data_IF_054856561295
#
_entry.id   IF_054856561295
#
_cell.length_a   1.000
_cell.length_b   1.000
_cell.length_c   1.000
_cell.angle_alpha   90.00
_cell.angle_beta   90.00
_cell.angle_gamma   90.00
#
_symmetry.space_group_name_H-M   'P 1'
#
loop_
_entity.id
_entity.type
_entity.pdbx_description
1 polymer ?
#
# COMPACT_ATOMS: atom_id res chain seq x y z
N UNK A 1 0.92 15.17 33.57
CA UNK A 1 1.10 14.67 32.37
C UNK A 1 0.62 13.51 32.31
N UNK A 2 0.21 12.87 31.27
CA UNK A 2 -0.40 11.45 30.93
C UNK A 2 0.50 11.11 30.19
N UNK A 3 1.25 9.64 30.77
CA UNK A 3 2.43 8.60 29.89
C UNK A 3 1.32 7.62 29.29
N UNK A 4 2.17 7.24 28.62
CA UNK A 4 1.57 6.02 27.59
C UNK A 4 3.35 5.41 26.61
N UNK A 5 2.84 4.32 26.66
CA UNK A 5 3.99 3.42 25.85
C UNK A 5 4.21 4.02 24.54
N UNK A 6 2.87 4.19 23.70
CA UNK A 6 3.05 4.12 22.31
C UNK A 6 1.94 5.35 22.12
N UNK A 7 2.30 6.26 21.22
CA UNK A 7 1.82 7.42 20.72
C UNK A 7 1.37 6.57 18.86
N UNK A 8 0.17 6.67 18.53
CA UNK A 8 -0.18 6.65 17.00
C UNK A 8 -0.58 7.56 16.58
N UNK A 9 -0.18 8.18 15.32
CA UNK A 9 -0.64 8.98 14.67
C UNK A 9 -1.82 8.38 13.16
N UNK A 10 -2.60 8.55 13.04
CA UNK A 10 -3.74 8.13 12.06
C UNK A 10 -4.95 7.28 12.48
N UNK A 11 -5.72 7.49 11.86
CA UNK A 11 -6.78 6.45 11.64
C UNK A 11 -6.99 5.77 10.16
N UNK A 12 -6.53 5.06 9.81
CA UNK A 12 -6.34 4.35 7.93
C UNK A 12 -5.98 2.93 8.53
N UNK A 13 -5.76 2.03 7.25
CA UNK A 13 -5.76 0.59 7.44
C UNK A 13 -4.73 -0.09 8.69
N UNK A 14 -3.58 1.11 8.17
CA UNK A 14 -2.51 0.85 8.79
C UNK A 14 -2.36 0.86 10.50
N UNK A 15 -2.84 1.84 11.01
CA UNK A 15 -3.54 2.39 12.15
C UNK A 15 -4.20 1.72 12.90
N UNK A 16 -4.95 0.85 12.13
CA UNK A 16 -6.41 0.22 12.81
C UNK A 16 -5.53 -1.00 13.29
N UNK A 17 -4.58 -1.95 11.96
CA UNK A 17 -3.90 -2.81 12.30
C UNK A 17 -3.17 -2.83 13.39
N UNK A 18 -2.34 -1.74 13.73
CA UNK A 18 -1.44 -1.63 14.50
C UNK A 18 -2.07 -1.50 15.94
N UNK A 19 -3.11 -0.67 16.13
CA UNK A 19 -3.77 -0.96 17.37
C UNK A 19 -4.27 -2.27 17.65
N UNK A 20 -4.68 -3.03 16.64
CA UNK A 20 -4.73 -4.20 17.20
C UNK A 20 -3.93 -4.64 17.26
N UNK A 21 -2.98 -4.68 16.98
CA UNK A 21 -1.25 -5.46 17.49
C UNK A 21 -0.79 -5.25 18.99
N UNK A 22 -0.99 -3.25 19.13
CA UNK A 22 -0.74 -3.11 20.25
C UNK A 22 -1.52 -3.60 20.99
N UNK A 23 -2.77 -4.01 21.22
CA UNK A 23 -3.58 -4.31 22.31
C UNK A 23 -3.92 -5.98 22.17
N UNK A 24 -3.58 -6.96 21.18
CA UNK A 24 -3.19 -7.89 21.37
C UNK A 24 -1.76 -8.14 22.34
N UNK A 25 -0.80 -7.46 22.34
CA UNK A 25 0.26 -7.53 22.91
C UNK A 25 0.07 -6.53 24.19
N UNK A 26 -0.69 -6.37 25.08
CA UNK A 26 -1.38 -5.93 26.31
C UNK A 26 -0.36 -4.28 26.06
N UNK A 27 0.00 -3.39 25.14
CA UNK A 27 1.29 -2.73 25.29
C UNK A 27 0.00 -1.38 25.10
N UNK A 28 0.27 -0.43 26.35
CA UNK A 28 -0.32 1.09 26.68
C UNK A 28 -0.10 1.50 25.36
N UNK A 29 -1.61 2.60 24.67
CA UNK A 29 -1.24 3.32 23.49
C UNK A 29 -2.23 4.56 23.36
N UNK A 30 -2.07 5.67 22.70
CA UNK A 30 -3.02 6.24 22.66
C UNK A 30 -3.02 6.79 21.07
N UNK A 31 -3.97 6.77 20.50
CA UNK A 31 -4.37 7.25 19.12
C UNK A 31 -4.51 8.63 18.95
N UNK A 32 -4.13 9.47 17.92
CA UNK A 32 -4.44 10.43 17.34
C UNK A 32 -4.61 10.55 15.96
N UNK A 33 -5.78 11.25 15.57
CA UNK A 33 -6.23 11.37 14.30
C UNK A 33 -6.81 12.63 13.66
N UNK A 34 -6.73 12.86 12.10
CA UNK A 34 -7.50 13.86 11.40
C UNK A 34 -8.63 13.41 11.74
N UNK A 35 -9.67 13.50 11.69
CA UNK A 35 -11.41 13.58 10.90
C UNK A 35 -11.42 12.19 10.18
N UNK A 36 -11.73 11.61 9.82
CA UNK A 36 -11.93 10.61 8.75
C UNK A 36 -12.65 11.30 7.59
N UNK A 37 -12.23 11.21 6.92
CA UNK A 37 -12.80 11.53 4.92
C UNK A 37 -13.41 10.53 4.88
N UNK A 38 -14.62 10.28 4.28
CA UNK A 38 -15.26 9.29 4.14
C UNK A 38 -14.48 8.97 2.44
N UNK A 39 -13.69 7.45 2.73
CA UNK A 39 -12.83 7.30 1.50
C UNK A 39 -13.86 6.16 0.58
N UNK A 40 -13.76 6.46 -0.31
CA UNK A 40 -15.02 5.22 -1.51
C UNK A 40 -14.10 3.84 -1.49
N UNK A 41 -14.99 3.25 -1.22
CA UNK A 41 -14.25 1.84 -1.57
C UNK A 41 -13.41 1.67 -2.28
N UNK A 42 -11.96 0.98 -2.29
CA UNK A 42 -11.22 0.45 -2.90
C UNK A 42 -11.11 -1.00 -3.20
N UNK A 43 -10.04 -1.47 -3.91
CA UNK A 43 -9.49 -2.89 -3.72
C UNK A 43 -8.22 -3.08 -4.01
N UNK A 44 -7.56 -3.78 -3.12
CA UNK A 44 -6.56 -4.33 -2.99
C UNK A 44 -6.16 -5.54 -3.18
N UNK A 45 -4.95 -6.04 -3.94
CA UNK A 45 -4.18 -7.41 -4.44
C UNK A 45 -3.49 -7.51 -2.67
N UNK A 46 -3.74 -8.91 -1.66
CA UNK A 46 -3.56 -8.75 -0.43
C UNK A 46 -2.41 -10.13 -0.99
N UNK A 47 -1.59 -10.17 -0.29
CA UNK A 47 -0.66 -11.14 -0.19
C UNK A 47 -0.87 -12.64 0.78
N UNK A 48 -0.99 -13.93 0.17
CA UNK A 48 -1.49 -15.06 1.19
C UNK A 48 -0.70 -15.12 1.98
N UNK A 49 0.51 -15.00 2.37
CA UNK A 49 1.01 -15.19 3.39
C UNK A 49 0.73 -13.75 4.59
N UNK A 50 0.18 -12.97 4.38
CA UNK A 50 -0.41 -11.53 5.15
C UNK A 50 -1.68 -12.13 5.74
N UNK A 51 -2.75 -13.11 5.42
CA UNK A 51 -3.87 -13.64 5.28
C UNK A 51 -3.79 -15.01 6.66
N UNK A 52 -2.94 -15.25 6.50
CA UNK A 52 -2.44 -16.78 7.08
C UNK A 52 -1.11 -15.54 8.23
N UNK A 53 -1.04 -15.01 8.45
CA UNK A 53 -0.41 -14.24 9.72
C UNK A 53 -1.49 -13.61 10.36
N UNK A 54 -2.02 -13.27 9.89
CA UNK A 54 -3.14 -12.63 10.49
C UNK A 54 -4.09 -13.30 11.24
N UNK A 55 -4.64 -14.42 10.52
CA UNK A 55 -5.49 -15.62 11.52
C UNK A 55 -4.57 -15.96 12.19
N UNK A 56 -3.28 -16.37 12.42
CA UNK A 56 -1.97 -16.88 13.15
C UNK A 56 -2.45 -15.90 14.18
N UNK A 57 -2.23 -14.72 13.92
CA UNK A 57 -2.37 -13.65 14.60
C UNK A 57 -3.78 -13.34 15.81
N UNK A 58 -4.80 -13.43 15.60
CA UNK A 58 -6.19 -13.10 15.86
C UNK A 58 -7.20 -14.09 15.99
N UNK A 59 -6.96 -14.96 15.29
CA UNK A 59 -7.59 -16.17 15.31
C UNK A 59 -9.19 -16.01 14.74
N UNK A 60 -8.91 -15.23 13.90
CA UNK A 60 -10.05 -14.44 13.02
C UNK A 60 -9.61 -14.79 10.94
N UNK A 61 -10.54 -15.21 10.64
CA UNK A 61 -10.08 -15.13 9.44
C UNK A 61 -10.37 -13.85 8.41
N UNK A 62 -9.99 -13.62 7.49
CA UNK A 62 -10.11 -12.55 5.91
C UNK A 62 -10.92 -13.64 5.16
N UNK A 63 -11.96 -13.62 5.33
CA UNK A 63 -12.92 -14.49 4.44
C UNK A 63 -13.52 -13.76 3.32
N UNK A 64 -14.10 -12.51 3.69
CA UNK A 64 -14.34 -11.67 2.37
C UNK A 64 -13.46 -11.05 1.54
N UNK A 65 -12.68 -12.10 0.60
CA UNK A 65 -12.16 -11.86 -0.81
C UNK A 65 -11.90 -12.63 -1.95
N UNK A 66 -11.18 -12.22 -3.07
CA UNK A 66 -11.76 -13.17 -4.02
C UNK A 66 -9.77 -13.61 -4.64
N UNK A 67 -9.51 -15.03 -4.43
CA UNK A 67 -8.06 -15.23 -5.07
C UNK A 67 -8.16 -15.07 -6.65
N UNK A 68 -7.21 -14.58 -6.43
CA UNK A 68 -6.38 -14.49 -7.92
C UNK A 68 -5.31 -15.30 -8.29
N UNK A 69 -5.75 -16.42 -9.32
CA UNK A 69 -5.19 -17.79 -9.71
C UNK A 69 -4.09 -17.39 -11.05
N UNK A 70 -4.71 -16.88 -11.58
CA UNK A 70 -3.90 -16.29 -12.96
C UNK A 70 -3.90 -14.68 -13.05
N UNK A 71 -2.41 -14.51 -13.54
CA UNK A 71 -2.27 -13.03 -13.85
C UNK A 71 -1.69 -12.91 -15.00
N UNK A 72 -2.30 -12.12 -15.57
CA UNK A 72 -1.37 -11.82 -17.25
C UNK A 72 -0.87 -10.36 -17.21
N UNK A 73 0.22 -10.40 -17.91
CA UNK A 73 0.96 -8.91 -18.50
C UNK A 73 1.53 -8.92 -20.10
N UNK A 74 0.67 -7.54 -19.97
CA UNK A 74 0.79 -7.21 -21.46
C UNK A 74 1.54 -6.38 -21.82
N UNK A 75 2.69 -6.79 -22.02
CA UNK A 75 3.77 -5.38 -23.02
C UNK A 75 4.08 -5.53 -24.32
N UNK A 76 2.76 -4.78 -24.98
CA UNK A 76 2.75 -4.56 -27.01
C UNK A 76 2.10 -5.65 -27.11
N UNK A 77 2.79 -6.93 -28.00
CA UNK A 77 2.85 -7.84 -28.50
C UNK A 77 2.92 -8.89 -27.80
N UNK A 78 3.72 -9.00 -26.54
CA UNK A 78 4.25 -9.77 -25.69
C UNK A 78 3.09 -9.97 -24.52
N UNK A 79 3.35 -11.54 -23.74
CA UNK A 79 2.66 -11.81 -22.82
C UNK A 79 2.99 -12.90 -22.23
N UNK A 80 3.05 -12.46 -20.51
CA UNK A 80 3.58 -13.59 -19.46
C UNK A 80 2.38 -14.05 -18.40
N UNK A 81 2.28 -15.12 -18.61
CA UNK A 81 1.45 -16.03 -17.75
C UNK A 81 1.57 -16.25 -16.56
N UNK A 82 1.07 -15.71 -15.51
CA UNK A 82 1.89 -16.08 -14.30
C UNK A 82 0.15 -17.24 -13.68
N UNK A 83 0.98 -18.11 -12.55
CA UNK A 83 -0.79 -18.73 -12.65
C UNK A 83 -0.57 -19.71 -10.93
N UNK A 84 -1.05 -20.15 -9.99
CA UNK A 84 -1.16 -20.17 -8.72
C UNK A 84 -0.20 -21.49 -8.30
N UNK A 85 -0.13 -22.44 -9.56
CA UNK A 85 0.92 -23.62 -9.70
C UNK A 85 2.52 -23.03 -8.72
N UNK A 86 2.88 -21.72 -9.32
CA UNK A 86 3.77 -21.14 -9.10
C UNK A 86 4.06 -20.93 -6.85
N UNK A 87 3.15 -20.80 -6.13
CA UNK A 87 2.38 -20.35 -4.90
C UNK A 87 1.77 -21.89 -4.38
N UNK A 88 1.44 -22.63 -4.46
CA UNK A 88 0.84 -23.47 -3.60
C UNK A 88 1.49 -23.90 -2.62
N UNK A 89 0.15 -24.04 -1.52
CA UNK A 89 -0.98 -24.45 -1.80
C UNK A 89 -2.15 -22.79 -2.06
N UNK A 90 -1.11 -21.80 -2.04
CA UNK A 90 -2.10 -20.37 -2.07
C UNK A 90 -2.27 -19.80 -3.66
N UNK A 91 -3.11 -18.81 -3.57
CA UNK A 91 -3.57 -17.87 -4.53
C UNK A 91 -2.49 -17.12 -5.07
N UNK A 92 -1.99 -16.52 -6.09
CA UNK A 92 -1.30 -15.44 -6.35
C UNK A 92 -1.66 -14.60 -5.56
N UNK A 93 -2.64 -13.87 -5.14
CA UNK A 93 -3.12 -12.87 -4.38
C UNK A 93 -4.79 -12.49 -4.51
N UNK A 94 -5.02 -12.70 -3.20
CA UNK A 94 -6.68 -12.16 -2.74
C UNK A 94 -6.59 -10.32 -3.05
N UNK A 95 -7.87 -10.15 -3.51
CA UNK A 95 -8.57 -9.47 -3.74
C UNK A 95 -9.32 -9.04 -2.75
N UNK A 96 -8.90 -8.02 -2.13
CA UNK A 96 -10.21 -7.12 -0.96
C UNK A 96 -10.38 -5.89 -0.59
N UNK A 97 -11.90 -5.21 0.03
CA UNK A 97 -12.17 -4.05 -0.27
C UNK A 97 -11.57 -3.68 1.28
N UNK A 98 -11.56 -2.33 1.07
CA UNK A 98 -11.04 -1.49 1.79
C UNK A 98 -12.15 -1.00 2.70
N UNK A 99 -13.41 -1.09 2.79
CA UNK A 99 -14.17 -1.17 3.63
C UNK A 99 -14.32 -2.50 4.46
N UNK A 100 -14.29 -3.76 3.90
CA UNK A 100 -13.87 -4.89 5.14
C UNK A 100 -12.68 -5.12 5.59
N UNK A 101 -11.81 -4.62 5.06
CA UNK A 101 -10.85 -4.50 5.70
C UNK A 101 -10.44 -3.31 6.74
N UNK A 102 -11.19 -2.20 6.77
CA UNK A 102 -11.36 -1.84 7.96
C UNK A 102 -11.70 -1.89 9.00
N UNK A 103 -13.28 -2.27 8.43
CA UNK A 103 -14.06 -2.77 9.50
C UNK A 103 -13.61 -4.18 10.28
N UNK A 104 -12.76 -4.91 10.06
CA UNK A 104 -11.99 -6.29 10.25
C UNK A 104 -10.76 -5.98 11.24
N UNK A 105 -10.13 -4.74 10.84
CA UNK A 105 -8.84 -4.16 11.20
C UNK A 105 -9.77 -3.24 13.19
N UNK A 106 -10.56 -2.21 12.39
CA UNK A 106 -11.19 -1.49 14.08
C UNK A 106 -11.83 -2.61 14.44
N UNK A 107 -12.13 -3.90 14.44
CA UNK A 107 -12.89 -4.46 14.92
C UNK A 107 -12.48 -4.17 16.53
N UNK A 108 -13.42 -4.55 17.60
CA UNK A 108 -12.69 -4.15 19.22
C UNK A 108 -11.58 -2.79 19.68
N UNK A 109 -11.49 -2.21 18.63
CA UNK A 109 -11.07 -1.09 18.58
C UNK A 109 -11.39 0.09 20.18
N UNK A 110 -11.19 0.41 20.76
CA UNK A 110 -11.40 1.98 21.22
C UNK A 110 -11.52 2.81 20.44
N UNK A 111 -12.25 3.85 20.92
CA UNK A 111 -12.48 5.29 19.88
C UNK A 111 -11.44 5.58 20.04
N UNK A 112 -10.40 6.60 19.03
CA UNK A 112 -9.74 7.50 19.08
C UNK A 112 -9.50 8.55 19.59
N UNK A 113 -8.62 8.20 20.85
CA UNK A 113 -8.58 9.07 22.17
C UNK A 113 -9.10 10.80 21.33
N UNK A 114 -8.03 11.18 20.18
CA UNK A 114 -8.03 12.75 20.51
C UNK A 114 -8.33 13.06 18.81
N UNK A 115 -9.32 13.71 18.26
CA UNK A 115 -9.29 13.93 16.69
C UNK A 115 -8.77 15.36 16.70
N UNK A 116 -7.58 15.69 16.35
CA UNK A 116 -7.21 16.79 15.84
C UNK A 116 -7.45 17.48 14.72
N UNK A 117 -8.44 19.31 15.05
CA UNK A 117 -8.58 19.75 14.02
C UNK A 117 -8.03 20.56 13.28
N UNK A 118 -6.81 20.60 13.78
CA UNK A 118 -6.06 21.55 13.11
C UNK A 118 -4.68 21.37 13.32
N UNK A 119 -3.71 21.93 12.40
CA UNK A 119 -2.09 21.25 12.39
C UNK A 119 -1.31 22.18 13.50
N UNK A 120 -1.81 23.55 14.07
CA UNK A 120 -1.33 24.37 14.53
C UNK A 120 -1.14 23.97 16.00
N UNK A 121 -2.08 22.64 16.60
CA UNK A 121 -2.30 21.94 17.65
C UNK A 121 -0.86 21.31 17.90
N UNK A 122 0.08 21.17 16.98
CA UNK A 122 1.14 19.71 17.13
C UNK A 122 2.78 20.15 17.60
N UNK A 123 2.94 20.50 19.19
CA UNK A 123 4.39 20.62 19.23
C UNK A 123 4.52 19.47 19.78
N UNK A 124 5.51 18.95 19.12
CA UNK A 124 6.44 17.82 19.67
C UNK A 124 7.76 17.89 20.31
N UNK A 125 8.32 17.72 21.55
CA UNK A 125 9.42 17.79 21.73
C UNK A 125 9.95 16.50 22.40
N UNK A 126 11.19 16.24 21.60
CA UNK A 126 12.31 14.74 21.87
C UNK A 126 12.62 15.28 23.08
N UNK A 127 13.30 14.31 23.90
CA UNK A 127 13.86 13.87 24.95
C UNK A 127 14.78 12.52 25.04
N UNK A 128 15.48 12.48 25.66
CA UNK A 128 16.71 11.16 25.60
C UNK A 128 15.34 10.23 25.57
N UNK A 129 14.61 10.05 26.69
CA UNK A 129 13.60 9.02 27.23
C UNK A 129 12.31 8.87 27.03
N UNK A 130 11.55 10.23 26.08
CA UNK A 130 10.27 10.49 25.43
C UNK A 130 10.19 11.13 24.57
N UNK A 131 9.25 11.53 23.69
CA UNK A 131 8.91 12.20 23.21
C UNK A 131 7.53 13.32 24.24
N UNK A 132 7.85 14.66 24.17
CA UNK A 132 6.51 14.94 24.49
C UNK A 132 5.69 15.96 24.26
N UNK A 133 4.21 15.77 24.35
CA UNK A 133 3.55 16.47 22.69
C UNK A 133 2.78 17.43 23.75
N UNK A 134 3.68 19.22 24.11
CA UNK A 134 3.38 20.02 24.57
C UNK A 134 1.97 20.33 25.09
N UNK A 135 1.27 20.47 23.49
CA UNK A 135 -0.57 20.78 23.99
C UNK A 135 -1.60 20.08 24.45
N UNK A 136 -0.92 18.88 24.81
CA UNK A 136 -1.85 17.78 25.49
C UNK A 136 -1.41 17.38 26.67
N UNK A 137 -0.02 17.51 27.30
CA UNK A 137 0.44 17.10 28.12
C UNK A 137 0.74 15.82 28.37
N UNK A 138 0.97 14.95 27.06
CA UNK A 138 1.01 13.84 27.09
C UNK A 138 2.82 13.62 26.61
N UNK A 139 3.05 12.31 27.23
CA UNK A 139 4.59 12.20 26.93
C UNK A 139 4.39 10.36 26.61
N UNK A 140 5.57 10.13 25.69
CA UNK A 140 5.23 9.07 24.80
C UNK A 140 6.38 8.31 24.62
N UNK A 141 6.92 7.04 24.87
CA UNK A 141 8.51 6.41 24.72
C UNK A 141 8.48 5.83 23.34
N UNK A 142 7.18 6.18 22.17
CA UNK A 142 7.36 6.01 20.71
C UNK A 142 6.24 6.58 20.32
N UNK A 143 6.60 7.50 19.15
CA UNK A 143 5.46 7.77 18.59
C UNK A 143 5.60 6.70 17.15
N UNK A 144 4.35 6.44 16.48
CA UNK A 144 4.30 5.61 15.47
C UNK A 144 3.47 6.43 14.40
N UNK A 145 4.05 7.02 13.44
CA UNK A 145 3.31 7.70 12.09
C UNK A 145 2.58 6.94 11.14
N UNK A 146 1.92 6.85 11.02
CA UNK A 146 0.74 5.97 9.92
C UNK A 146 0.00 7.12 9.06
N UNK A 147 -0.03 7.87 9.20
CA UNK A 147 -0.67 9.57 8.24
C UNK A 147 0.21 10.56 7.76
N UNK A 148 0.63 10.43 6.45
CA UNK A 148 1.52 11.63 6.19
C UNK A 148 1.26 12.62 6.12
N UNK A 149 0.12 12.82 6.98
CA UNK A 149 -0.48 14.42 6.63
C UNK A 149 0.12 14.97 8.24
N UNK A 150 0.29 13.68 9.16
CA UNK A 150 1.10 14.58 9.98
C UNK A 150 2.94 14.87 9.91
N UNK A 151 3.50 14.14 8.55
CA UNK A 151 4.98 14.63 8.45
C UNK A 151 4.94 15.80 8.31
N UNK A 152 4.11 16.87 8.43
CA UNK A 152 5.07 18.23 8.57
C UNK A 152 4.81 19.07 9.51
N UNK A 153 4.50 18.45 10.44
CA UNK A 153 4.08 18.80 11.87
C UNK A 153 4.99 18.12 12.70
N UNK A 154 5.44 16.98 12.52
CA UNK A 154 6.56 16.20 13.01
C UNK A 154 7.71 17.25 13.04
N UNK A 155 7.85 18.28 13.98
CA UNK A 155 9.36 18.79 14.00
C UNK A 155 11.01 18.17 14.01
N UNK A 156 10.38 16.87 13.34
CA UNK A 156 11.49 16.17 12.88
C UNK A 156 11.48 16.43 11.00
N UNK A 157 12.24 16.93 10.70
CA UNK A 157 12.31 17.28 9.10
C UNK A 157 13.23 15.68 9.07
N UNK A 158 12.22 14.59 8.92
CA UNK A 158 12.86 13.35 8.47
C UNK A 158 13.13 13.46 7.46
N UNK A 159 14.83 12.84 6.96
CA UNK A 159 15.37 12.85 5.77
C UNK A 159 14.69 12.08 4.91
N UNK A 160 14.33 12.57 3.66
CA UNK A 160 13.19 11.79 2.85
C UNK A 160 14.74 11.34 1.79
N UNK A 161 14.98 10.33 1.83
CA UNK A 161 15.86 9.23 1.40
C UNK A 161 15.81 9.56 -0.17
N UNK A 162 14.82 9.67 -0.92
CA UNK A 162 14.40 9.87 -2.29
C UNK A 162 12.97 10.15 -2.16
N UNK A 163 12.88 11.33 -2.88
CA UNK A 163 11.11 12.18 -3.14
C UNK A 163 11.74 12.74 -4.94
N UNK A 164 10.39 11.45 -5.70
CA UNK A 164 10.34 11.73 -6.64
C UNK A 164 8.80 12.19 -6.52
N UNK A 165 8.68 13.46 -7.07
CA UNK A 165 7.18 13.86 -7.76
C UNK A 165 6.81 14.03 -9.01
N UNK A 166 5.97 12.79 -9.69
CA UNK A 166 5.62 12.57 -10.94
C UNK A 166 4.24 13.88 -11.33
N UNK A 167 4.79 14.17 -12.47
CA UNK A 167 3.52 14.99 -12.80
C UNK A 167 2.36 14.28 -13.80
N UNK A 168 2.33 13.60 -12.67
CA UNK A 168 1.20 12.26 -13.24
C UNK A 168 0.16 12.08 -11.93
N UNK A 169 -0.85 11.31 -12.65
CA UNK A 169 -1.59 10.84 -11.81
C UNK A 169 -2.28 9.62 -11.52
N UNK A 170 -2.89 8.77 -11.14
CA UNK A 170 -3.66 7.60 -11.19
C UNK A 170 -5.20 7.86 -11.13
N UNK A 171 -5.91 6.90 -11.48
CA UNK A 171 -7.23 6.68 -11.68
C UNK A 171 -7.97 5.24 -10.89
N UNK A 172 -8.76 5.23 -9.91
CA UNK A 172 -9.70 4.08 -10.00
C UNK A 172 -10.58 4.18 -9.60
N UNK A 173 -11.53 3.23 -10.07
CA UNK A 173 -13.10 2.85 -10.18
C UNK A 173 -13.34 1.02 -10.51
N UNK A 174 -14.84 0.79 -9.93
CA UNK A 174 -15.43 -0.17 -10.63
C UNK A 174 -16.12 -0.28 -11.48
N UNK A 175 -16.31 -1.84 -11.96
CA UNK A 175 -17.13 -1.75 -13.25
C UNK A 175 -17.55 -3.28 -13.14
N UNK A 176 -18.65 -3.58 -14.01
CA UNK A 176 -19.23 -4.70 -14.28
C UNK A 176 -18.94 -5.27 -15.78
N UNK A 177 -19.16 -6.42 -15.83
CA UNK A 177 -19.09 -7.40 -17.39
C UNK A 177 -19.54 -8.26 -17.91
N UNK A 178 -20.02 -8.21 -19.13
CA UNK A 178 -20.38 -9.70 -19.27
C UNK A 178 -19.66 -10.90 -19.34
N UNK A 179 -18.19 -10.76 -19.10
CA UNK A 179 -17.19 -11.29 -19.38
C UNK A 179 -16.91 -12.15 -17.92
N UNK A 180 -16.75 -13.30 -17.52
CA UNK A 180 -16.30 -13.88 -16.76
C UNK A 180 -14.99 -14.17 -16.62
N UNK A 181 -14.34 -13.23 -15.16
CA UNK A 181 -13.15 -12.82 -15.24
C UNK A 181 -12.24 -13.59 -14.81
N UNK A 182 -13.05 -15.47 -14.03
CA UNK A 182 -12.08 -16.54 -14.26
C UNK A 182 -10.72 -16.30 -13.24
N UNK A 183 -11.05 -15.55 -11.62
CA UNK A 183 -9.99 -15.54 -10.73
C UNK A 183 -8.46 -15.11 -11.45
N UNK A 184 -8.54 -14.41 -12.95
CA UNK A 184 -7.80 -13.41 -13.46
C UNK A 184 -7.04 -12.03 -13.41
N UNK A 185 -6.06 -12.18 -12.71
CA UNK A 185 -5.88 -9.98 -13.21
C UNK A 185 -5.17 -9.99 -13.92
N UNK A 186 -4.97 -8.68 -14.96
CA UNK A 186 -4.65 -8.64 -16.38
C UNK A 186 -3.87 -7.27 -16.08
N UNK A 187 -2.73 -7.02 -16.93
CA UNK A 187 -1.76 -5.80 -16.37
C UNK A 187 -1.18 -5.24 -17.79
N UNK A 188 -1.90 -4.40 -18.09
CA UNK A 188 -1.60 -3.90 -19.87
C UNK A 188 -0.32 -2.64 -19.78
N UNK A 189 0.50 -2.25 -20.07
CA UNK A 189 1.82 -1.90 -20.82
C UNK A 189 1.31 -1.48 -22.09
N UNK A 190 0.93 0.11 -21.80
CA UNK A 190 0.80 0.38 -23.32
C UNK A 190 0.93 2.35 -23.17
N UNK A 191 2.27 2.36 -24.13
CA UNK A 191 2.94 3.40 -24.37
C UNK A 191 2.89 4.17 -23.04
N UNK A 192 2.58 5.21 -22.05
CA UNK A 192 3.12 5.49 -21.26
C UNK A 192 2.30 5.24 -20.40
N UNK A 193 1.09 4.67 -20.38
CA UNK A 193 -0.43 4.04 -19.69
C UNK A 193 0.12 2.58 -18.84
N UNK A 194 -0.16 2.59 -17.54
CA UNK A 194 -0.56 1.11 -17.14
C UNK A 194 -1.96 0.87 -16.52
N UNK A 195 -2.67 -0.01 -17.26
CA UNK A 195 -4.01 -0.85 -16.68
C UNK A 195 -3.93 -1.80 -16.00
N UNK A 196 -4.24 -1.74 -14.94
CA UNK A 196 -4.35 -2.53 -14.01
C UNK A 196 -6.06 -3.02 -14.09
N UNK A 197 -6.06 -4.44 -14.29
CA UNK A 197 -7.80 -4.95 -13.93
C UNK A 197 -7.74 -6.21 -13.01
N UNK A 198 -8.25 -5.72 -11.73
CA UNK A 198 -8.63 -6.39 -10.35
C UNK A 198 -9.85 -6.88 -10.38
N UNK A 199 -10.19 -7.95 -10.77
CA UNK A 199 -11.44 -8.38 -10.52
C UNK A 199 -11.63 -8.98 -8.44
N UNK A 200 -12.75 -8.67 -8.41
CA UNK A 200 -13.43 -8.93 -7.15
C UNK A 200 -14.51 -9.62 -7.23
N UNK A 201 -15.19 -10.18 -8.08
CA UNK A 201 -16.02 -10.94 -8.40
C UNK A 201 -16.16 -11.93 -9.69
N UNK A 202 -17.01 -12.73 -9.77
CA UNK A 202 -16.64 -13.14 -11.94
C UNK A 202 -16.95 -12.45 -12.89
N UNK A 203 -17.98 -11.32 -12.36
CA UNK A 203 -18.21 -10.29 -13.05
C UNK A 203 -17.91 -8.61 -12.95
N UNK A 204 -17.21 -8.57 -12.21
CA UNK A 204 -17.23 -7.21 -11.54
C UNK A 204 -15.41 -7.22 -11.35
N UNK A 205 -15.31 -6.03 -11.46
CA UNK A 205 -13.39 -5.55 -11.59
C UNK A 205 -13.13 -3.84 -11.42
N UNK A 206 -12.34 -3.85 -9.87
CA UNK A 206 -11.65 -2.51 -10.38
C UNK A 206 -10.57 -2.65 -11.09
N UNK A 207 -10.14 -1.33 -11.97
CA UNK A 207 -9.12 -0.50 -12.40
C UNK A 207 -8.50 0.09 -11.41
N UNK A 208 -6.96 0.10 -12.03
CA UNK A 208 -5.48 1.00 -11.33
C UNK A 208 -5.29 1.31 -12.69
N UNK A 209 -5.77 3.15 -13.30
CA UNK A 209 -4.80 3.57 -14.66
C UNK A 209 -3.94 4.29 -14.01
N UNK A 210 -2.76 4.28 -14.32
CA UNK A 210 -1.55 5.13 -14.08
C UNK A 210 -0.60 5.59 -15.40
N UNK A 211 0.13 6.81 -15.01
CA UNK A 211 0.86 6.89 -16.07
C UNK A 211 -0.20 8.41 -16.34
N UNK A 212 -0.99 9.14 -16.34
CA UNK A 212 -2.07 10.08 -16.65
C UNK A 212 -1.56 11.54 -16.23
N UNK A 213 -0.97 12.12 -17.34
CA UNK A 213 -0.67 13.48 -17.17
C UNK A 213 -1.55 14.64 -17.35
N UNK A 214 -1.27 15.89 -17.03
CA UNK A 214 -2.23 16.81 -17.44
C UNK A 214 -2.83 17.22 -19.00
N UNK A 215 -4.30 17.18 -19.31
CA UNK A 215 -4.77 16.48 -20.32
C UNK A 215 -5.16 15.13 -20.39
N UNK A 216 -5.00 14.40 -19.49
CA UNK A 216 -5.65 13.08 -19.89
C UNK A 216 -7.12 13.22 -19.21
N UNK A 217 -7.45 14.30 -18.10
CA UNK A 217 -8.73 14.76 -17.64
C UNK A 217 -9.38 14.57 -18.09
N UNK A 218 -9.55 14.49 -19.25
CA UNK A 218 -10.66 14.23 -20.00
C UNK A 218 -11.25 12.94 -20.00
N UNK A 219 -10.39 11.84 -19.89
CA UNK A 219 -10.89 10.88 -19.27
C UNK A 219 -11.66 10.50 -18.25
N UNK A 220 -11.81 11.30 -17.34
CA UNK A 220 -12.67 11.45 -15.96
C UNK A 220 -14.07 12.56 -16.22
N UNK A 221 -14.50 12.31 -17.09
CA UNK A 221 -15.84 12.78 -17.35
C UNK A 221 -16.88 12.14 -16.09
N UNK A 222 -17.83 12.37 -15.89
CA UNK A 222 -18.62 11.51 -15.14
C UNK A 222 -19.64 10.58 -15.34
N UNK A 223 -19.92 10.81 -16.30
CA UNK A 223 -20.23 9.28 -17.04
C UNK A 223 -19.38 8.07 -17.59
N UNK A 224 -18.19 8.45 -17.13
CA UNK A 224 -17.20 7.64 -17.77
C UNK A 224 -16.62 7.03 -18.77
N UNK A 225 -17.44 7.68 -19.75
CA UNK A 225 -17.94 6.93 -20.93
C UNK A 225 -16.49 6.96 -22.03
N UNK A 226 -15.33 7.56 -21.76
CA UNK A 226 -14.21 7.64 -22.44
C UNK A 226 -13.06 7.17 -21.39
N UNK A 227 -13.55 6.58 -20.34
CA UNK A 227 -12.72 5.65 -19.66
C UNK A 227 -13.11 4.19 -20.05
N UNK A 228 -14.48 3.91 -20.14
CA UNK A 228 -14.65 2.59 -20.83
C UNK A 228 -14.45 2.14 -22.12
N UNK A 229 -13.99 3.34 -22.97
CA UNK A 229 -13.56 3.11 -24.41
C UNK A 229 -12.24 3.07 -24.37
N UNK A 230 -11.65 3.31 -23.69
CA UNK A 230 -10.09 3.26 -23.54
C UNK A 230 -9.78 1.65 -22.69
N UNK A 231 -10.34 1.10 -21.80
CA UNK A 231 -10.52 0.06 -21.46
C UNK A 231 -11.07 -1.17 -22.56
N UNK A 232 -12.06 -0.60 -23.29
CA UNK A 232 -12.74 -1.52 -24.21
C UNK A 232 -11.80 -1.83 -25.46
N UNK A 233 -10.53 -0.61 -25.21
CA UNK A 233 -9.68 -0.93 -26.10
C UNK A 233 -8.33 -1.66 -26.16
N UNK A 234 -7.91 -1.30 -24.68
CA UNK A 234 -6.98 -2.36 -24.15
C UNK A 234 -7.11 -3.62 -23.72
N UNK A 235 -8.67 -4.38 -23.47
CA UNK A 235 -8.86 -5.67 -23.13
C UNK A 235 -9.81 -6.28 -23.67
N UNK A 236 -10.59 -7.54 -23.63
CA UNK A 236 -11.48 -7.93 -24.21
C UNK A 236 -12.73 -8.22 -23.76
N UNK A 237 -13.29 -7.41 -22.46
CA UNK A 237 -13.86 -7.17 -22.11
C UNK A 237 -15.24 -6.53 -22.65
N UNK A 238 -16.04 -7.84 -21.96
CA UNK A 238 -17.63 -7.00 -22.84
C UNK A 238 -18.43 -6.16 -22.20
N UNK A 239 -19.42 -5.72 -22.40
CA UNK A 239 -20.28 -4.65 -21.94
C UNK A 239 -20.24 -4.03 -20.51
N UNK A 240 -18.70 -3.50 -20.90
CA UNK A 240 -18.01 -2.39 -19.40
C UNK A 240 -18.94 -1.53 -18.89
N UNK A 241 -19.22 -1.75 -17.77
CA UNK A 241 -20.70 -0.40 -17.11
C UNK A 241 -19.82 0.32 -15.74
N UNK A 242 -19.62 1.44 -15.88
CA UNK A 242 -19.16 1.89 -14.68
C UNK A 242 -19.91 1.95 -13.26
N UNK A 243 -19.49 1.21 -12.19
CA UNK A 243 -20.54 0.70 -10.87
C UNK A 243 -19.69 1.75 -9.92
N UNK A 244 -18.59 2.96 -9.76
CA UNK A 244 -18.30 3.35 -8.80
C UNK A 244 -18.09 4.69 -9.40
N UNK A 245 -18.20 5.79 -8.47
CA UNK A 245 -17.28 7.30 -8.91
C UNK A 245 -16.04 6.80 -9.65
N UNK A 246 -15.44 7.77 -10.03
CA UNK A 246 -14.06 7.92 -10.39
C UNK A 246 -13.18 8.50 -9.64
N UNK A 247 -12.19 8.27 -9.23
CA UNK A 247 -11.04 8.67 -7.82
C UNK A 247 -9.93 8.67 -8.82
N UNK A 248 -9.33 9.45 -8.79
CA UNK A 248 -7.77 10.26 -9.28
C UNK A 248 -7.10 10.47 -7.52
N UNK A 249 -5.84 10.44 -8.22
CA UNK A 249 -4.71 10.83 -6.94
C UNK A 249 -3.44 10.89 -7.39
N UNK A 250 -2.60 11.93 -6.73
CA UNK A 250 -1.37 12.01 -7.64
C UNK A 250 -0.23 11.35 -7.35
N UNK A 251 0.53 10.92 -7.97
CA UNK A 251 1.66 10.16 -7.76
C UNK A 251 2.82 10.37 -6.99
N UNK A 252 3.45 10.07 -6.35
CA UNK A 252 4.62 10.29 -5.52
C UNK A 252 5.74 9.22 -5.58
N UNK A 253 6.78 9.47 -5.65
CA UNK A 253 7.55 8.34 -4.54
C UNK A 253 8.24 9.14 -3.66
N UNK A 254 8.44 8.28 -2.55
CA UNK A 254 9.24 8.61 -1.35
C UNK A 254 9.50 7.86 0.01
N UNK A 255 10.48 7.75 0.42
CA UNK A 255 11.02 6.84 1.70
C UNK A 255 11.28 7.94 2.48
N UNK A 256 11.31 7.41 4.03
CA UNK A 256 12.10 8.39 5.40
C UNK A 256 13.20 7.74 5.65
N UNK A 257 14.26 8.10 5.76
CA UNK A 257 15.38 7.37 6.17
C UNK A 257 14.58 7.46 7.97
N UNK A 258 14.51 7.03 8.55
CA UNK A 258 14.90 6.99 9.87
C UNK A 258 15.70 6.69 11.06
N UNK A 259 15.55 8.23 11.88
CA UNK A 259 16.67 8.22 13.00
C UNK A 259 16.31 7.92 13.86
N UNK A 260 17.37 6.56 14.39
CA UNK A 260 17.45 6.06 15.70
C UNK A 260 17.03 6.61 17.04
N UNK A 261 17.68 8.20 16.95
CA UNK A 261 17.25 8.72 18.31
C UNK A 261 16.51 9.66 18.25
N UNK A 262 15.69 9.76 17.05
CA UNK A 262 14.00 10.63 17.51
C UNK A 262 13.20 9.37 17.91
N UNK A 263 12.98 8.73 18.54
CA UNK A 263 11.88 7.97 19.24
C UNK A 263 10.55 8.46 18.44
N UNK A 264 10.74 8.29 17.06
CA UNK A 264 9.75 7.63 15.82
C UNK A 264 9.98 6.93 14.78
N UNK A 265 8.86 6.47 14.77
CA UNK A 265 8.75 5.35 13.40
C UNK A 265 7.75 6.19 12.60
N UNK A 266 7.74 6.02 11.14
CA UNK A 266 7.13 6.54 9.96
C UNK A 266 6.71 5.11 9.41
N UNK A 267 5.31 4.77 9.16
CA UNK A 267 5.00 3.11 8.55
C UNK A 267 3.61 3.52 7.53
N UNK A 268 3.55 2.90 6.75
CA UNK A 268 2.68 2.93 5.44
C UNK A 268 3.08 4.29 4.90
N UNK A 269 1.58 4.63 4.46
CA UNK A 269 1.77 6.20 3.75
C UNK A 269 2.83 7.23 4.43
N UNK A 270 3.07 7.37 5.82
CA UNK A 270 3.71 8.06 6.51
C UNK A 270 5.30 8.27 6.07
N UNK A 271 5.66 7.01 6.08
CA UNK A 271 7.04 6.24 5.95
C UNK A 271 7.40 6.07 4.55
N UNK A 272 6.60 5.43 3.50
CA UNK A 272 7.38 4.97 2.45
C UNK A 272 5.96 5.56 0.96
N UNK A 273 5.83 5.63 0.25
CA UNK A 273 4.82 5.65 -0.88
C UNK A 273 5.54 5.28 -2.55
N UNK A 274 4.51 4.33 -2.81
CA UNK A 274 5.42 4.10 -4.08
C UNK A 274 4.39 3.95 -5.47
N UNK A 275 4.76 3.95 -6.75
CA UNK A 275 4.07 3.70 -7.64
C UNK A 275 2.71 3.06 -7.91
N UNK A 276 1.50 3.06 -7.48
CA UNK A 276 0.47 2.25 -7.72
C UNK A 276 0.42 0.78 -8.27
N UNK A 277 1.45 0.17 -9.04
CA UNK A 277 1.74 -0.96 -9.47
C UNK A 277 1.17 -2.06 -8.32
N UNK A 278 0.51 -3.07 -9.17
CA UNK A 278 0.30 -4.43 -8.85
C UNK A 278 -0.35 -3.90 -6.98
N UNK A 279 -0.73 -2.69 -6.16
CA UNK A 279 -1.21 -3.05 -5.13
C UNK A 279 -0.02 -2.99 -4.08
N UNK A 280 0.95 -2.82 -4.50
CA UNK A 280 2.61 -3.08 -3.34
C UNK A 280 2.38 -2.37 -2.64
N UNK A 281 1.64 -0.84 -2.46
CA UNK A 281 1.80 -0.07 -1.54
C UNK A 281 1.50 -0.31 -0.15
N UNK A 282 0.01 -1.01 -0.41
CA UNK A 282 -0.48 -1.52 0.51
C UNK A 282 0.54 -2.76 1.69
N UNK A 283 1.06 -3.33 0.90
CA UNK A 283 1.87 -4.34 1.21
C UNK A 283 3.01 -4.57 1.88
N UNK A 284 3.75 -3.31 1.54
CA UNK A 284 4.52 -2.75 2.43
C UNK A 284 4.09 -2.34 4.00
N UNK A 285 3.07 -1.96 3.75
CA UNK A 285 2.90 -1.14 5.06
C UNK A 285 2.09 -2.31 6.04
N UNK A 286 1.60 -3.15 5.84
CA UNK A 286 1.20 -4.45 6.16
C UNK A 286 2.30 -5.29 6.76
N UNK A 287 3.48 -5.22 5.60
CA UNK A 287 5.20 -6.05 6.10
C UNK A 287 5.53 -4.88 7.00
N UNK A 288 5.45 -3.66 7.31
CA UNK A 288 5.92 -2.66 8.73
C UNK A 288 4.94 -3.12 10.07
N UNK A 289 3.55 -3.92 9.91
CA UNK A 289 2.76 -3.71 11.17
C UNK A 289 3.86 -5.79 11.49
N UNK A 290 3.62 -6.19 10.80
CA UNK A 290 4.21 -8.29 10.75
C UNK A 290 5.39 -7.65 11.38
N UNK A 291 6.53 -6.69 11.07
CA UNK A 291 7.65 -6.95 11.46
C UNK A 291 7.56 -5.84 12.80
N UNK A 292 6.88 -4.53 13.51
CA UNK A 292 6.40 -4.29 14.41
C UNK A 292 6.02 -5.48 15.58
N UNK A 293 5.00 -6.38 14.94
CA UNK A 293 4.46 -7.44 16.20
C UNK A 293 5.72 -8.72 16.23
N UNK A 294 6.69 -8.19 15.41
CA UNK A 294 7.14 -9.67 15.87
C UNK A 294 8.73 -8.59 16.78
N UNK A 295 8.81 -7.17 16.53
CA UNK A 295 9.82 -6.56 17.33
C UNK A 295 9.27 -6.58 18.83
N UNK A 296 8.03 -6.04 19.01
CA UNK A 296 7.48 -6.20 19.98
C UNK A 296 6.58 -7.46 20.89
N UNK A 297 7.04 -8.56 20.40
CA UNK A 297 6.61 -9.79 20.96
C UNK A 297 7.69 -9.99 21.25
N UNK A 298 9.57 -9.68 21.11
CA UNK A 298 10.89 -9.72 21.66
C UNK A 298 10.80 -9.56 22.97
N UNK A 299 10.93 -10.49 23.77
CA UNK A 299 10.77 -10.15 25.18
C UNK A 299 12.38 -9.59 25.84
N UNK A 300 12.68 -9.07 25.19
CA UNK A 300 14.22 -8.61 25.45
C UNK A 300 14.37 -7.04 25.17
N UNK A 301 13.23 -6.73 24.53
CA UNK A 301 13.03 -4.93 24.07
C UNK A 301 11.89 -4.49 25.19
N UNK A 302 12.05 -3.75 26.16
CA UNK A 302 11.77 -3.21 27.55
C UNK A 302 11.42 -1.93 26.87
N UNK A 303 11.86 -0.95 26.04
CA UNK A 303 11.45 0.40 25.59
C UNK A 303 11.12 0.48 24.06
N UNK A 304 10.20 0.48 23.62
CA UNK A 304 10.11 0.09 22.21
C UNK A 304 10.34 1.96 21.41
N UNK A 305 11.10 2.61 21.95
CA UNK A 305 11.78 4.32 21.82
C UNK A 305 12.62 3.82 21.52
N UNK A 306 13.90 2.78 22.19
CA UNK A 306 15.47 2.87 22.16
C UNK A 306 15.24 2.91 20.54
N UNK A 307 16.61 3.28 20.73
CA UNK A 307 17.71 3.17 19.11
C UNK A 307 17.90 1.57 18.73
N UNK A 308 18.28 1.05 19.58
CA UNK A 308 17.74 -0.62 19.44
C UNK A 308 16.59 -1.47 18.21
N UNK A 309 15.46 -0.70 18.47
CA UNK A 309 14.22 -1.20 17.99
C UNK A 309 13.88 -0.22 16.72
N UNK A 310 14.08 0.63 17.00
CA UNK A 310 14.60 2.22 15.31
C UNK A 310 15.46 1.05 14.56
N UNK A 311 16.51 1.25 15.02
CA UNK A 311 17.36 0.27 14.42
C UNK A 311 16.98 -0.87 13.16
N UNK A 312 16.85 -2.19 14.09
CA UNK A 312 16.21 -3.30 13.61
C UNK A 312 15.24 -3.26 13.28
N UNK A 313 14.11 -2.39 13.18
CA UNK A 313 12.80 -2.02 12.29
C UNK A 313 13.22 -2.07 10.75
N UNK A 314 14.09 -0.36 10.96
CA UNK A 314 14.76 0.26 9.50
C UNK A 314 15.21 -0.54 9.21
N UNK A 315 16.17 -1.60 9.62
CA UNK A 315 17.60 -2.36 8.61
C UNK A 315 16.36 -3.37 7.91
N UNK A 316 15.47 -4.34 9.13
CA UNK A 316 15.09 -4.95 7.98
C UNK A 316 13.94 -5.03 7.43
N UNK A 317 13.40 -3.61 6.91
CA UNK A 317 12.15 -2.92 6.19
C UNK A 317 13.16 -2.44 5.03
N UNK A 318 14.24 -2.08 5.29
CA UNK A 318 15.01 -0.95 4.46
C UNK A 318 14.88 -1.93 2.43
N UNK A 319 15.12 -3.15 2.78
CA UNK A 319 15.60 -4.21 1.97
C UNK A 319 14.28 -4.28 0.92
N UNK A 320 12.82 -4.45 1.77
CA UNK A 320 11.82 -4.84 0.85
C UNK A 320 11.32 -3.03 0.34
N UNK A 321 11.61 -2.66 1.03
CA UNK A 321 11.26 -1.01 0.46
C UNK A 321 12.28 -0.59 -0.40
N UNK A 322 12.94 -1.05 -0.46
CA UNK A 322 14.11 -0.76 -1.67
C UNK A 322 14.32 -1.46 -2.71
N UNK A 323 13.56 -2.70 -2.60
CA UNK A 323 13.32 -3.53 -4.16
C UNK A 323 12.14 -2.80 -4.91
N UNK A 324 10.98 -2.46 -3.98
CA UNK A 324 10.42 -2.22 -4.21
C UNK A 324 9.90 -0.66 -5.19
N UNK A 325 10.95 0.39 -4.57
CA UNK A 325 11.25 1.48 -4.96
C UNK A 325 11.58 1.45 -6.29
N UNK A 326 12.86 0.69 -6.11
CA UNK A 326 13.76 0.53 -7.56
C UNK A 326 12.88 -0.37 -8.66
N UNK A 327 12.01 -0.97 -8.65
CA UNK A 327 11.33 -1.84 -9.65
C UNK A 327 10.31 -0.91 -9.68
N UNK A 328 9.62 0.20 -9.14
CA UNK A 328 8.59 0.81 -9.53
C UNK A 328 9.16 1.85 -10.44
N UNK A 329 10.18 2.36 -9.92
CA UNK A 329 10.72 3.77 -10.36
C UNK A 329 11.49 3.51 -11.46
N UNK A 330 12.22 2.71 -12.11
CA UNK A 330 12.56 2.13 -13.30
C UNK A 330 11.83 1.29 -13.98
N UNK A 331 10.77 0.97 -13.94
CA UNK A 331 9.03 0.67 -14.52
C UNK A 331 8.71 1.95 -15.05
N UNK A 332 8.27 3.10 -14.19
CA UNK A 332 8.10 4.00 -14.85
C UNK A 332 9.05 5.08 -15.61
N UNK A 333 10.34 5.14 -15.33
CA UNK A 333 11.64 5.65 -16.28
C UNK A 333 11.45 5.09 -17.61
N UNK A 334 11.21 3.25 -17.37
CA UNK A 334 10.97 2.55 -18.73
C UNK A 334 9.85 3.26 -19.83
N UNK A 335 8.62 3.79 -18.90
CA UNK A 335 7.39 3.72 -19.73
C UNK A 335 7.46 5.92 -20.20
N UNK A 336 8.57 6.21 -19.46
CA UNK A 336 8.38 7.47 -19.74
C UNK A 336 9.33 8.01 -21.20
N UNK A 337 10.58 7.20 -21.16
CA UNK A 337 11.53 7.41 -21.89
C UNK A 337 11.35 6.76 -23.22
N UNK A 338 10.44 6.72 -24.21
CA UNK A 338 9.43 6.09 -25.32
C UNK A 338 11.12 5.53 -26.54
N UNK A 339 12.11 5.21 -25.91
CA UNK A 339 12.99 4.52 -26.87
C UNK A 339 13.15 3.50 -27.21
N UNK A 340 13.26 3.27 -28.47
CA UNK A 340 12.93 1.62 -29.21
C UNK A 340 14.16 0.72 -28.16
N UNK A 341 15.36 1.76 -27.12
CA UNK A 341 15.80 0.60 -26.43
C UNK A 341 14.61 0.39 -25.25
N UNK A 342 13.76 0.72 -24.79
CA UNK A 342 12.77 -0.04 -24.32
C UNK A 342 12.07 -0.89 -24.15
N UNK A 343 11.47 -0.56 -25.61
CA UNK A 343 10.28 -2.16 -26.00
C UNK A 343 11.30 -3.11 -25.99
N UNK A 344 12.74 -3.09 -26.36
CA UNK A 344 13.81 -4.16 -26.13
C UNK A 344 13.96 -5.03 -24.88
N UNK A 345 14.07 -3.70 -23.74
CA UNK A 345 14.56 -4.01 -22.23
C UNK A 345 13.28 -4.70 -21.41
N UNK A 346 12.00 -4.63 -21.85
CA UNK A 346 10.76 -5.53 -21.44
C UNK A 346 11.02 -6.30 -22.04
N UNK A 347 10.47 -6.33 -23.79
CA UNK A 347 10.18 -7.66 -24.53
C UNK A 347 10.88 -8.75 -24.24
N UNK A 348 12.22 -8.91 -24.73
CA UNK A 348 13.04 -9.91 -24.30
C UNK A 348 13.15 -10.59 -22.80
N UNK A 349 13.00 -9.57 -21.82
CA UNK A 349 12.64 -10.54 -20.18
C UNK A 349 11.32 -10.90 -20.41
N UNK A 350 10.08 -10.18 -20.59
CA UNK A 350 9.10 -10.96 -20.32
C UNK A 350 9.02 -12.46 -21.19
N UNK A 351 9.79 -12.36 -22.34
CA UNK A 351 9.33 -13.60 -23.32
C UNK A 351 10.43 -14.90 -22.73
N UNK A 352 11.45 -14.16 -22.18
CA UNK A 352 12.88 -15.23 -21.73
C UNK A 352 11.93 -15.78 -20.35
N UNK A 353 10.84 -14.62 -19.59
CA UNK A 353 10.34 -14.85 -18.32
C UNK A 353 9.03 -15.96 -18.56
N UNK A 354 8.45 -15.52 -19.53
CA UNK A 354 7.36 -17.07 -19.89
C UNK A 354 8.19 -18.27 -20.18
N UNK A 355 9.09 -18.60 -20.48
CA UNK A 355 9.61 -19.77 -20.53
C UNK A 355 10.78 -20.24 -20.11
N UNK A 356 10.63 -19.75 -18.98
CA UNK A 356 11.51 -19.87 -17.42
C UNK A 356 10.39 -20.34 -15.95
N UNK A 357 9.84 -21.52 -15.55
CA UNK A 357 9.48 -21.44 -14.58
C UNK A 357 10.41 -20.99 -13.35
N UNK A 358 11.44 -20.34 -13.22
CA UNK A 358 12.19 -20.10 -12.08
C UNK A 358 12.43 -18.67 -11.81
N UNK A 359 12.17 -17.38 -12.77
CA UNK A 359 12.06 -16.25 -13.44
C UNK A 359 10.88 -16.05 -12.97
N UNK A 360 9.32 -16.52 -13.92
CA UNK A 360 8.13 -17.17 -12.75
C UNK A 360 7.79 -17.29 -11.57
N UNK A 361 8.86 -17.77 -11.14
CA UNK A 361 8.96 -18.28 -9.19
C UNK A 361 9.50 -16.63 -8.57
N UNK A 362 10.62 -16.07 -9.07
CA UNK A 362 11.04 -15.09 -8.51
C UNK A 362 10.52 -13.49 -8.46
N UNK A 363 9.62 -13.97 -9.72
CA UNK A 363 8.85 -12.30 -10.00
C UNK A 363 7.48 -12.27 -9.16
N UNK A 364 7.07 -13.56 -8.92
CA UNK A 364 5.55 -13.71 -8.11
C UNK A 364 6.01 -13.64 -6.82
N UNK A 365 7.67 -13.99 -6.28
CA UNK A 365 8.21 -13.71 -4.38
C UNK A 365 8.37 -11.84 -4.10
N UNK A 366 8.83 -11.79 -5.56
CA UNK A 366 9.20 -10.27 -5.68
C UNK A 366 7.97 -9.07 -5.20
N UNK A 367 6.64 -9.33 -5.98
CA UNK A 367 5.08 -8.79 -6.48
C UNK A 367 4.59 -9.34 -4.99
#
# INVERSE_FOLDING_TARGET
MDQTNILVLGNNLISNLLRKILRKNKIDHLNFAYPVQEAERRFFAIKPIFLKWYSDCFSEDLDNHYPIKHIQIFVENEKLNLNDSLTKPFPLFNIMASDYLFSSFSKDLDNINKVINSAEELEFVFDNNEVIFKNYQISSKLIINTDFRFNKFLNLKPEREEKKEYDEFAVTASFKTDTNLENRAEQYFRETKILAVLPYADHEFSIVLSGLKKGDEKLLNDSGEKLINFINKQTNLRSVKLSSKINHFPLSLYKIKHDPKLRSLYIGDAGHRVHPLAGLGLNLGLGDIQMIDSLISDKRIIDPGQENFIKKYAISRSIDESIVMHLTDHLDEALVNKSEVFSGLFKYPIKIAENSELLKKALVRMV
#
